data_IF_071266775775
#
_entry.id   IF_071266775775
#
_cell.length_a   1.000
_cell.length_b   1.000
_cell.length_c   1.000
_cell.angle_alpha   90.00
_cell.angle_beta   90.00
_cell.angle_gamma   90.00
#
_symmetry.space_group_name_H-M   'P 1'
#
loop_
_entity.id
_entity.type
_entity.pdbx_description
1 polymer ?
#
# COMPACT_ATOMS: atom_id res chain seq x y z
N UNK A 1 -18.99 -16.66 17.12
CA UNK A 1 -18.57 -17.11 16.10
C UNK A 1 -19.42 -16.90 15.08
N UNK A 2 -18.68 -15.74 14.42
CA UNK A 2 -19.12 -15.08 13.04
C UNK A 2 -18.87 -15.92 11.72
N UNK A 3 -20.18 -16.65 11.45
CA UNK A 3 -20.44 -17.19 9.85
C UNK A 3 -19.92 -16.36 9.21
N UNK A 4 -18.61 -16.73 8.38
CA UNK A 4 -17.98 -15.78 7.84
C UNK A 4 -18.54 -16.10 6.42
N UNK A 5 -20.01 -15.84 6.11
CA UNK A 5 -20.48 -15.80 4.17
C UNK A 5 -19.42 -15.45 3.90
N UNK A 6 -19.15 -16.37 2.22
CA UNK A 6 -18.17 -16.21 1.20
C UNK A 6 -18.58 -14.48 0.98
N UNK A 7 -17.57 -14.18 1.31
CA UNK A 7 -17.59 -12.38 1.02
C UNK A 7 -16.54 -12.35 0.05
N UNK A 8 -17.44 -11.67 -0.77
CA UNK A 8 -16.53 -11.25 -2.50
C UNK A 8 -16.41 -10.29 -2.86
N UNK A 9 -15.28 -9.13 -2.52
CA UNK A 9 -15.42 -7.73 -3.43
C UNK A 9 -14.98 -7.98 -4.68
N UNK A 10 -15.71 -7.88 -5.63
CA UNK A 10 -15.08 -7.57 -7.15
C UNK A 10 -15.04 -5.95 -7.00
N UNK A 11 -13.33 -5.94 -7.54
CA UNK A 11 -13.05 -4.37 -8.28
C UNK A 11 -12.41 -4.22 -9.41
N UNK A 12 -13.94 -3.41 -10.01
CA UNK A 12 -13.31 -2.88 -11.24
C UNK A 12 -12.02 -2.29 -11.94
N UNK A 13 -11.15 -2.40 -12.29
CA UNK A 13 -9.94 -2.25 -12.63
C UNK A 13 -9.79 -0.85 -12.94
N UNK A 14 -10.91 -0.32 -14.24
CA UNK A 14 -11.39 0.74 -14.33
C UNK A 14 -11.63 1.72 -13.37
N UNK A 15 -12.38 1.34 -12.18
CA UNK A 15 -12.50 2.50 -11.22
C UNK A 15 -11.49 2.61 -10.27
N UNK A 16 -10.95 1.32 -9.74
CA UNK A 16 -9.72 1.61 -9.33
C UNK A 16 -8.61 2.71 -9.78
N UNK A 17 -8.48 2.40 -10.64
CA UNK A 17 -7.41 3.25 -11.68
C UNK A 17 -7.74 4.78 -11.54
N UNK A 18 -9.12 4.94 -11.82
CA UNK A 18 -9.44 6.14 -11.49
C UNK A 18 -9.43 6.72 -10.14
N UNK A 19 -9.65 6.42 -8.80
CA UNK A 19 -9.75 6.51 -7.84
C UNK A 19 -8.42 6.96 -7.22
N UNK A 20 -7.37 5.95 -7.92
CA UNK A 20 -5.79 6.05 -7.67
C UNK A 20 -5.52 7.70 -8.28
N UNK A 21 -5.78 7.82 -9.55
CA UNK A 21 -5.54 9.20 -10.22
C UNK A 21 -6.12 10.40 -9.37
N UNK A 22 -7.57 10.53 -8.91
CA UNK A 22 -7.99 11.11 -8.43
C UNK A 22 -7.34 11.53 -6.65
N UNK A 23 -6.83 10.89 -6.04
CA UNK A 23 -6.16 10.86 -5.00
C UNK A 23 -4.96 11.19 -5.25
N UNK A 24 -4.21 10.76 -6.22
CA UNK A 24 -2.76 11.38 -6.54
C UNK A 24 -2.80 13.14 -6.78
N UNK A 25 -3.59 13.48 -7.40
CA UNK A 25 -3.90 14.18 -7.92
C UNK A 25 -4.34 15.06 -6.93
N UNK A 26 -5.03 15.01 -5.22
CA UNK A 26 -5.39 15.47 -4.29
C UNK A 26 -4.13 15.84 -3.56
N UNK A 27 -2.93 14.76 -3.54
CA UNK A 27 -1.68 14.39 -2.53
C UNK A 27 -1.17 15.53 -3.56
N UNK A 28 -0.88 16.27 -4.44
CA UNK A 28 -0.37 16.83 -5.42
C UNK A 28 -0.51 18.18 -5.16
N UNK A 29 -1.81 18.34 -5.19
CA UNK A 29 -2.71 19.94 -4.55
C UNK A 29 -2.31 20.20 -3.19
N UNK A 30 -1.96 19.45 -2.69
CA UNK A 30 -1.66 19.12 -0.68
C UNK A 30 -0.32 19.30 -0.59
N UNK A 31 0.74 19.32 -1.72
CA UNK A 31 1.98 19.25 -1.55
C UNK A 31 2.43 20.14 -2.64
N UNK A 32 3.42 21.49 -1.39
CA UNK A 32 3.84 22.43 -2.01
C UNK A 32 5.27 22.22 -2.36
N UNK A 33 5.55 21.02 -3.72
CA UNK A 33 6.55 21.10 -4.49
C UNK A 33 7.03 19.89 -4.92
N UNK A 34 5.78 19.06 -5.25
CA UNK A 34 6.13 17.82 -5.61
C UNK A 34 6.58 16.68 -4.76
N UNK A 35 6.65 16.39 -3.94
CA UNK A 35 7.76 15.61 -2.84
C UNK A 35 7.44 16.14 -1.37
N UNK A 36 6.62 14.62 -1.02
CA UNK A 36 6.37 14.35 0.11
C UNK A 36 7.08 14.12 0.92
N UNK A 37 7.55 14.72 2.27
CA UNK A 37 8.66 14.24 3.83
C UNK A 37 7.63 13.15 4.03
N UNK A 38 8.39 11.64 4.20
CA UNK A 38 7.57 11.14 5.03
C UNK A 38 8.58 10.89 6.47
N UNK A 39 8.05 10.97 7.78
CA UNK A 39 9.00 10.86 9.14
C UNK A 39 9.23 9.99 9.65
N UNK A 40 8.49 8.73 9.14
CA UNK A 40 9.12 7.26 9.69
C UNK A 40 9.79 6.66 8.26
N UNK A 41 9.59 5.59 8.77
CA UNK A 41 10.69 4.52 7.91
C UNK A 41 10.32 3.50 8.60
N UNK A 42 10.54 2.98 9.44
CA UNK A 42 9.44 1.19 9.44
C UNK A 42 8.30 1.39 10.15
N UNK A 43 7.77 0.25 9.66
CA UNK A 43 6.76 -0.12 10.60
C UNK A 43 5.77 -1.39 10.63
N UNK A 44 5.29 -1.61 11.36
CA UNK A 44 4.79 -3.28 11.83
C UNK A 44 4.12 -3.89 10.77
N UNK A 45 4.31 -4.85 10.11
CA UNK A 45 3.67 -5.44 9.06
C UNK A 45 2.83 -7.05 9.57
N UNK A 46 2.21 -7.51 9.19
CA UNK A 46 1.18 -8.30 9.02
C UNK A 46 1.63 -9.40 7.84
N UNK A 47 1.91 -10.71 8.26
CA UNK A 47 2.64 -11.74 7.53
C UNK A 47 1.32 -12.31 6.55
N UNK A 48 1.22 -12.20 5.40
CA UNK A 48 0.23 -12.52 4.77
C UNK A 48 -0.69 -13.32 5.20
N UNK A 49 -0.57 -14.75 5.18
CA UNK A 49 -1.43 -15.72 5.59
C UNK A 49 -2.18 -15.63 7.27
N UNK A 50 -1.56 -14.58 7.83
CA UNK A 50 -2.21 -13.70 8.99
C UNK A 50 -2.97 -12.84 8.82
N UNK A 51 -2.84 -12.09 7.60
CA UNK A 51 -3.31 -10.70 7.34
C UNK A 51 -4.90 -10.68 7.62
N UNK A 52 -5.60 -11.63 6.99
CA UNK A 52 -6.85 -12.31 6.58
C UNK A 52 -8.01 -12.71 7.60
N UNK A 53 -6.69 -13.57 8.53
CA UNK A 53 -7.60 -14.79 9.28
C UNK A 53 -7.73 -13.76 10.52
N UNK A 54 -8.94 -13.03 10.64
CA UNK A 54 -9.18 -12.38 11.56
C UNK A 54 -9.63 -12.74 13.23
N UNK A 55 -9.87 -14.70 13.12
CA UNK A 55 -10.19 -15.27 14.38
C UNK A 55 -8.74 -15.34 15.17
N UNK A 56 -7.50 -15.28 14.53
CA UNK A 56 -6.38 -15.55 15.06
C UNK A 56 -5.28 -13.97 15.23
N UNK A 57 -5.35 -13.80 16.76
CA UNK A 57 -4.03 -12.59 16.51
C UNK A 57 -2.82 -13.04 16.14
N UNK A 58 -2.58 -12.07 14.96
CA UNK A 58 -1.08 -12.47 14.17
C UNK A 58 -0.19 -13.03 15.45
N UNK A 59 0.23 -13.82 15.89
CA UNK A 59 1.93 -14.28 16.87
C UNK A 59 2.98 -13.20 16.23
N UNK A 60 3.52 -13.20 15.00
CA UNK A 60 4.94 -12.90 14.75
C UNK A 60 4.27 -11.78 13.73
N UNK A 61 4.29 -10.36 14.26
CA UNK A 61 4.12 -9.23 13.82
C UNK A 61 6.00 -9.50 12.92
N UNK A 62 6.01 -8.91 11.36
CA UNK A 62 7.40 -8.64 10.93
C UNK A 62 7.26 -6.89 10.62
N UNK A 63 8.84 -6.51 9.96
CA UNK A 63 8.82 -5.13 10.16
C UNK A 63 8.71 -4.65 8.58
N UNK A 64 7.82 -4.02 8.30
CA UNK A 64 8.36 -3.10 6.87
C UNK A 64 9.15 -1.96 6.86
N UNK A 65 9.35 -1.99 5.65
CA UNK A 65 10.40 -0.68 5.70
C UNK A 65 10.16 0.24 4.09
N UNK A 66 9.64 1.73 4.57
CA UNK A 66 8.93 2.60 3.44
C UNK A 66 10.24 2.95 2.29
N UNK A 67 11.28 2.61 3.16
CA UNK A 67 12.32 3.27 2.40
C UNK A 67 12.57 2.24 1.33
N UNK A 68 12.75 0.86 1.41
CA UNK A 68 12.69 -0.46 0.88
C UNK A 68 11.65 -0.73 -0.48
N UNK A 69 10.67 -0.26 0.22
CA UNK A 69 9.49 -0.45 -0.74
C UNK A 69 9.96 0.43 -2.04
N UNK A 70 10.00 2.01 -1.61
CA UNK A 70 10.22 3.14 -1.93
C UNK A 70 11.20 2.51 -3.31
N UNK A 71 12.05 2.31 -3.06
CA UNK A 71 13.54 1.23 -3.85
C UNK A 71 13.10 0.35 -4.96
N UNK A 72 11.86 -0.70 -4.18
CA UNK A 72 11.70 -1.12 -5.28
C UNK A 72 10.74 -0.79 -6.77
N UNK A 73 9.70 0.44 -6.31
CA UNK A 73 8.98 1.12 -7.16
C UNK A 73 10.02 1.71 -7.95
N UNK A 74 10.87 1.96 -7.44
CA UNK A 74 11.96 3.57 -8.38
C UNK A 74 12.39 2.22 -9.28
N UNK A 75 12.98 0.74 -9.31
CA UNK A 75 13.84 0.41 -9.69
C UNK A 75 12.85 -0.80 -10.79
N UNK A 76 11.76 -0.80 -10.25
CA UNK A 76 10.26 -1.09 -11.17
C UNK A 76 10.10 -0.03 -12.50
N UNK A 77 10.56 1.42 -11.87
CA UNK A 77 10.26 2.83 -13.08
C UNK A 77 11.47 2.61 -14.07
N UNK A 78 12.70 1.84 -14.07
CA UNK A 78 14.32 1.64 -14.22
C UNK A 78 14.03 0.61 -14.93
N UNK A 79 12.83 -0.54 -14.96
CA UNK A 79 13.11 -2.00 -15.41
C UNK A 79 11.09 -2.28 -15.48
N UNK A 80 10.58 -1.73 -16.36
CA UNK A 80 9.23 -2.06 -16.32
C UNK A 80 8.43 -3.43 -16.39
N UNK A 81 9.81 -3.89 -17.21
CA UNK A 81 9.42 -5.62 -17.87
C UNK A 81 9.50 -6.38 -16.48
N UNK A 82 10.14 -5.79 -14.87
CA UNK A 82 9.97 -6.49 -13.87
C UNK A 82 8.67 -6.77 -13.07
N UNK A 83 7.86 -6.03 -13.46
CA UNK A 83 6.55 -5.69 -12.92
C UNK A 83 5.75 -7.01 -12.67
N UNK A 84 5.75 -7.25 -11.17
CA UNK A 84 5.26 -8.50 -10.60
C UNK A 84 4.30 -7.91 -9.98
N UNK A 85 2.93 -8.71 -9.50
CA UNK A 85 1.94 -8.57 -8.21
C UNK A 85 2.08 -7.94 -6.90
N UNK A 86 3.50 -7.96 -6.38
CA UNK A 86 4.05 -7.49 -5.22
C UNK A 86 4.22 -6.12 -5.17
N UNK A 87 5.03 -5.72 -5.95
CA UNK A 87 4.79 -4.26 -6.70
C UNK A 87 3.75 -3.36 -6.00
N UNK A 88 2.52 -3.66 -5.78
CA UNK A 88 1.01 -3.23 -5.37
C UNK A 88 1.24 -3.81 -4.45
N UNK A 89 1.85 -4.60 -3.46
CA UNK A 89 2.19 -4.48 -1.94
C UNK A 89 2.83 -3.30 -1.57
N UNK A 90 4.39 -3.17 -2.18
CA UNK A 90 5.57 -2.04 -2.11
C UNK A 90 4.65 -0.64 -2.32
N UNK A 91 3.66 -0.63 -3.29
CA UNK A 91 3.01 0.56 -3.57
C UNK A 91 1.94 0.89 -2.84
N UNK A 92 1.50 -0.32 -2.20
CA UNK A 92 0.29 0.23 -0.62
C UNK A 92 0.79 0.70 0.06
N UNK A 93 1.75 0.11 0.51
CA UNK A 93 2.67 0.43 2.25
C UNK A 93 2.92 1.93 1.45
N UNK A 94 3.41 3.01 0.58
CA UNK A 94 3.79 4.07 0.60
C UNK A 94 2.82 4.80 0.74
N UNK A 95 1.32 4.57 0.02
CA UNK A 95 0.32 5.17 -0.20
C UNK A 95 -0.31 5.26 1.17
N UNK A 96 -0.43 4.39 1.77
CA UNK A 96 -0.80 4.38 3.61
C UNK A 96 0.12 5.32 4.19
N UNK A 97 1.51 5.22 4.06
CA UNK A 97 1.99 6.29 4.92
C UNK A 97 1.94 8.08 4.41
N UNK A 98 1.71 7.94 3.03
CA UNK A 98 1.54 9.79 2.22
C UNK A 98 -0.30 10.08 3.12
N UNK A 99 -0.94 9.12 2.97
CA UNK A 99 -2.27 9.01 3.31
C UNK A 99 -2.79 9.34 4.63
N UNK A 100 -1.75 8.70 5.73
CA UNK A 100 -2.00 8.80 7.20
C UNK A 100 -1.30 10.48 7.26
N UNK A 101 -0.58 11.37 6.25
CA UNK A 101 0.18 12.18 6.57
C UNK A 101 -0.90 13.62 6.09
N UNK A 102 -1.13 13.01 4.85
CA UNK A 102 -2.01 14.11 4.02
C UNK A 102 -3.34 14.25 4.85
N UNK A 103 -3.72 15.29 5.09
CA UNK A 103 -5.39 15.70 5.52
C UNK A 103 -5.90 16.49 4.72
#
# INVERSE_FOLDING_TARGET
>A
MVLMTEWQLHVPLAELRRSIDLLMDHVEAATDGGTIRLDEDYFWSIPKDALYDVNHTPADLTLGQLSWSWEHLTDLLADPDRAIGYHLVWLSEVLRAIGQKVV
#
